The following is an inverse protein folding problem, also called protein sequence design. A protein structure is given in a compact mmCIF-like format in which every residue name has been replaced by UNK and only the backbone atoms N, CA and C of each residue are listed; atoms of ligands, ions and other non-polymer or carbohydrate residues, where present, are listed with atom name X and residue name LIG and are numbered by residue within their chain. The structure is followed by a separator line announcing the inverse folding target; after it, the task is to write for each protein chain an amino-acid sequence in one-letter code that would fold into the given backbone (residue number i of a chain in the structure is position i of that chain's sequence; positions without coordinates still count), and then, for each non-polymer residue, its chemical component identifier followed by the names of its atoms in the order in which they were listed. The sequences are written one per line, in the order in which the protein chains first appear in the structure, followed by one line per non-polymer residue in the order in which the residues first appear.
data_IF_699006437649
#
_entry.id   IF_699006437649
#
_cell.length_a   1.000
_cell.length_b   1.000
_cell.length_c   1.000
_cell.angle_alpha   90.00
_cell.angle_beta   90.00
_cell.angle_gamma   90.00
#
_symmetry.space_group_name_H-M   'P 1'
#
loop_
_entity.id
_entity.type
_entity.pdbx_description
1 polymer ?
#
# COMPACT_ATOMS: atom_id res chain seq x y z
N UNK A 1 -56.25 24.44 -42.36
CA UNK A 1 -55.34 25.14 -40.46
C UNK A 1 -54.54 23.54 -40.55
N UNK A 2 -53.47 23.68 -40.65
CA UNK A 2 -52.31 23.14 -40.40
C UNK A 2 -51.82 23.02 -39.23
N UNK A 3 -51.97 22.23 -38.23
CA UNK A 3 -51.34 22.25 -36.73
C UNK A 3 -49.61 21.24 -36.98
N UNK A 4 -48.56 21.91 -36.99
CA UNK A 4 -47.90 21.79 -36.86
C UNK A 4 -47.01 21.40 -35.33
N UNK A 5 -46.79 19.95 -35.09
CA UNK A 5 -46.21 19.49 -33.58
C UNK A 5 -45.42 19.83 -33.78
N UNK A 6 -44.68 20.76 -32.74
CA UNK A 6 -43.09 20.69 -32.17
C UNK A 6 -43.05 19.76 -31.64
N UNK A 7 -41.69 18.90 -31.38
CA UNK A 7 -41.55 17.83 -30.53
C UNK A 7 -40.11 18.32 -29.82
N UNK A 8 -40.15 19.09 -28.82
CA UNK A 8 -38.93 19.19 -27.63
C UNK A 8 -38.55 17.97 -27.34
N UNK A 9 -37.70 17.71 -27.82
CA UNK A 9 -36.23 16.43 -27.55
C UNK A 9 -35.34 17.30 -26.46
N UNK A 10 -35.95 16.79 -25.36
CA UNK A 10 -35.00 16.81 -24.07
C UNK A 10 -33.43 16.26 -23.91
N UNK A 11 -32.40 17.06 -23.70
CA UNK A 11 -31.46 16.29 -23.83
C UNK A 11 -31.27 15.97 -22.26
N UNK A 12 -30.94 14.61 -21.96
CA UNK A 12 -30.45 14.63 -20.20
C UNK A 12 -28.84 14.34 -20.84
N UNK A 13 -28.54 15.51 -19.67
CA UNK A 13 -27.26 15.37 -19.63
C UNK A 13 -27.13 14.65 -18.45
N UNK A 14 -26.23 13.62 -18.67
CA UNK A 14 -25.90 12.71 -17.72
C UNK A 14 -24.42 13.39 -17.13
N UNK A 15 -24.44 13.91 -16.01
CA UNK A 15 -23.71 14.46 -15.33
C UNK A 15 -22.54 13.51 -14.73
N UNK A 16 -21.83 13.28 -15.48
CA UNK A 16 -20.64 12.40 -14.72
C UNK A 16 -19.97 12.96 -13.80
N UNK A 17 -19.73 12.73 -12.41
CA UNK A 17 -19.38 12.98 -11.49
C UNK A 17 -17.95 12.74 -11.61
N UNK A 18 -17.03 13.53 -11.83
CA UNK A 18 -15.69 13.72 -11.98
C UNK A 18 -15.44 13.71 -10.29
N UNK A 19 -14.91 12.47 -9.87
CA UNK A 19 -14.28 12.72 -8.98
C UNK A 19 -12.39 12.99 -8.90
N UNK A 20 -12.49 14.22 -8.30
CA UNK A 20 -11.22 15.56 -8.12
C UNK A 20 -10.32 14.40 -7.11
N UNK A 21 -9.71 13.83 -7.18
CA UNK A 21 -9.04 13.10 -6.50
C UNK A 21 -7.86 14.45 -6.01
N UNK A 22 -7.06 14.55 -4.64
CA UNK A 22 -6.32 15.51 -4.46
C UNK A 22 -5.35 15.35 -4.82
N UNK A 23 -4.00 16.01 -5.65
CA UNK A 23 -2.90 15.94 -6.28
C UNK A 23 -2.14 15.24 -5.13
N UNK A 24 -2.43 15.13 -4.08
CA UNK A 24 -1.22 14.09 -3.26
C UNK A 24 -1.68 12.71 -2.57
N UNK A 25 -0.63 11.82 -2.69
CA UNK A 25 -0.93 10.54 -2.15
C UNK A 25 -1.44 10.86 -0.37
N UNK A 26 -2.25 10.15 -0.05
CA UNK A 26 -2.22 9.99 1.26
C UNK A 26 -2.45 8.46 1.95
N UNK A 27 -1.40 8.32 2.10
CA UNK A 27 -1.07 6.83 3.26
C UNK A 27 -1.86 7.04 5.02
N UNK A 28 -2.46 6.12 5.44
CA UNK A 28 -3.54 6.47 6.66
C UNK A 28 -2.28 5.37 7.22
N UNK A 29 -1.58 4.90 7.25
CA UNK A 29 -0.45 3.80 8.09
C UNK A 29 0.07 5.16 9.18
N UNK A 30 -0.24 4.70 10.24
CA UNK A 30 -0.26 5.38 11.89
C UNK A 30 1.36 5.69 11.73
N UNK A 31 1.74 6.53 12.57
CA UNK A 31 3.34 6.48 12.25
C UNK A 31 3.61 5.80 13.62
N UNK A 32 5.09 5.10 13.33
CA UNK A 32 5.80 3.72 14.23
C UNK A 32 5.49 4.10 15.53
N UNK A 33 5.19 3.61 16.83
CA UNK A 33 5.46 3.89 18.10
C UNK A 33 7.24 4.27 18.64
N UNK A 34 7.31 4.68 19.58
CA UNK A 34 8.41 4.33 20.08
C UNK A 34 9.16 3.44 20.12
N UNK A 35 8.25 2.48 20.75
CA UNK A 35 8.79 0.53 20.60
C UNK A 35 9.27 0.14 19.18
N UNK A 36 8.26 0.28 18.20
CA UNK A 36 8.86 0.06 16.94
C UNK A 36 9.81 0.75 16.17
N UNK A 37 9.70 1.97 16.48
CA UNK A 37 11.18 2.59 16.51
C UNK A 37 12.17 1.98 16.66
N UNK A 38 12.55 1.80 18.18
CA UNK A 38 13.92 1.30 19.00
C UNK A 38 13.96 0.11 18.06
N UNK A 39 12.64 -1.17 18.18
CA UNK A 39 12.76 -2.09 17.09
C UNK A 39 13.67 -2.29 16.07
N UNK A 40 13.09 -1.47 15.53
CA UNK A 40 13.82 -1.48 13.87
C UNK A 40 15.10 -0.78 13.98
N UNK A 41 15.43 0.08 14.90
CA UNK A 41 17.02 0.78 15.47
C UNK A 41 17.82 -0.71 15.80
N UNK A 42 17.71 -1.32 16.10
CA UNK A 42 17.96 -2.99 16.96
C UNK A 42 18.10 -3.82 15.16
N UNK A 43 17.22 -3.51 14.72
CA UNK A 43 17.35 -4.25 13.14
C UNK A 43 18.29 -3.89 12.29
N UNK A 44 18.67 -2.68 12.49
CA UNK A 44 19.34 -1.75 11.44
C UNK A 44 20.65 -1.92 11.67
N UNK A 45 21.61 -2.29 13.14
CA UNK A 45 22.49 -2.13 13.55
C UNK A 45 22.61 -4.43 12.51
N UNK A 46 22.18 -5.05 12.95
CA UNK A 46 21.91 -6.83 11.96
C UNK A 46 22.17 -6.17 10.80
N UNK A 47 21.32 -5.71 10.17
CA UNK A 47 20.89 -5.16 8.62
C UNK A 47 22.59 -4.73 8.24
N UNK A 48 22.95 -3.54 8.75
CA UNK A 48 24.75 -3.31 8.61
C UNK A 48 25.43 -4.21 8.21
N UNK A 49 25.45 -5.40 9.24
CA UNK A 49 26.69 -6.35 8.99
C UNK A 49 26.17 -7.16 8.40
N UNK A 50 24.91 -7.57 7.96
CA UNK A 50 24.96 -8.66 6.82
C UNK A 50 24.52 -8.01 5.50
N UNK A 51 24.65 -6.46 5.26
CA UNK A 51 25.04 -6.22 4.18
C UNK A 51 26.43 -6.04 3.70
N UNK A 52 27.60 -5.91 4.65
CA UNK A 52 28.79 -5.41 4.46
C UNK A 52 29.39 -6.64 4.32
N UNK A 53 28.66 -7.78 5.26
CA UNK A 53 29.04 -9.26 4.39
C UNK A 53 28.14 -9.40 3.12
N UNK A 54 27.69 -9.46 2.74
CA UNK A 54 26.77 -9.83 1.43
C UNK A 54 26.38 -10.80 1.98
N UNK A 55 25.38 -11.21 2.83
CA UNK A 55 24.39 -11.84 3.60
C UNK A 55 23.33 -11.84 2.80
N UNK A 56 22.65 -10.25 2.57
CA UNK A 56 21.06 -10.29 1.97
C UNK A 56 21.21 -10.83 0.46
N UNK A 57 21.54 -10.46 -0.31
CA UNK A 57 22.05 -11.03 -1.46
C UNK A 57 21.85 -12.68 -1.60
N UNK A 58 21.95 -13.50 -0.61
CA UNK A 58 22.54 -15.01 -0.23
C UNK A 58 21.02 -15.51 0.29
N UNK A 59 20.64 -14.47 0.71
CA UNK A 59 19.31 -14.70 1.29
C UNK A 59 18.52 -15.49 0.47
N UNK A 60 18.06 -17.25 0.53
CA UNK A 60 16.92 -17.60 -0.17
C UNK A 60 15.17 -16.60 0.07
N UNK A 61 14.86 -16.14 -1.20
CA UNK A 61 13.74 -15.65 -1.36
C UNK A 61 12.64 -16.39 -0.40
N UNK A 62 11.44 -15.71 -0.18
CA UNK A 62 10.00 -16.38 0.48
C UNK A 62 9.06 -15.82 -0.28
N UNK A 63 8.06 -16.54 0.14
CA UNK A 63 6.79 -16.51 -0.73
C UNK A 63 5.81 -16.30 0.32
N UNK A 64 4.48 -15.24 -0.02
CA UNK A 64 3.88 -14.70 0.96
C UNK A 64 2.23 -15.29 0.36
N UNK A 65 1.59 -16.21 1.18
CA UNK A 65 0.38 -16.63 1.07
C UNK A 65 -0.42 -15.21 0.73
N UNK A 66 -1.13 -15.20 -0.02
CA UNK A 66 -2.03 -13.88 0.03
C UNK A 66 -3.60 -13.81 -0.38
N UNK A 67 -4.37 -13.57 0.37
CA UNK A 67 -6.23 -13.34 0.40
C UNK A 67 -6.64 -11.89 -0.06
N UNK A 68 -7.37 -12.02 -1.43
CA UNK A 68 -7.78 -10.81 -1.75
C UNK A 68 -9.03 -10.45 -1.59
N UNK A 69 -9.42 -9.41 -0.68
CA UNK A 69 -10.77 -9.58 -0.21
C UNK A 69 -11.43 -8.07 -0.61
N UNK A 70 -12.66 -8.16 -1.57
CA UNK A 70 -13.18 -6.99 -2.27
C UNK A 70 -14.54 -6.77 -1.67
N UNK A 71 -14.57 -5.68 -0.91
CA UNK A 71 -15.39 -5.21 0.00
C UNK A 71 -16.19 -4.21 -0.68
N UNK A 72 -17.20 -4.39 -1.40
CA UNK A 72 -17.91 -3.25 -2.20
C UNK A 72 -19.11 -2.82 -1.96
N UNK A 73 -20.13 -1.86 -2.26
CA UNK A 73 -21.07 -1.56 -1.40
C UNK A 73 -22.23 -1.83 -2.14
N UNK A 74 -21.93 -2.48 -3.74
CA UNK A 74 -22.78 -2.89 -4.76
C UNK A 74 -22.50 -3.79 -5.90
N UNK A 75 -23.18 -4.43 -6.22
CA UNK A 75 -22.46 -5.69 -7.21
C UNK A 75 -22.09 -4.77 -8.72
N UNK A 76 -21.63 -3.91 -8.43
CA UNK A 76 -21.25 -2.85 -9.69
C UNK A 76 -19.93 -2.48 -9.59
N UNK A 77 -19.44 -2.24 -10.68
CA UNK A 77 -18.14 -0.92 -11.06
C UNK A 77 -17.59 0.28 -9.83
N UNK A 78 -19.53 0.93 -9.78
CA UNK A 78 -19.89 2.26 -9.20
C UNK A 78 -19.45 2.23 -7.32
N UNK A 79 -19.83 0.47 -7.11
CA UNK A 79 -20.29 0.03 -6.05
C UNK A 79 -18.34 -0.12 -5.14
N UNK A 80 -17.59 -0.27 -6.58
CA UNK A 80 -15.95 -0.18 -5.77
C UNK A 80 -16.09 -1.95 -6.05
N UNK A 81 -16.96 -2.59 -6.65
CA UNK A 81 -16.55 -4.14 -6.99
C UNK A 81 -15.85 -4.65 -8.11
N UNK A 82 -14.93 -4.64 -7.89
CA UNK A 82 -13.47 -5.30 -8.63
C UNK A 82 -13.76 -6.64 -9.26
N UNK A 83 -13.05 -6.75 -10.47
CA UNK A 83 -13.25 -7.93 -11.42
C UNK A 83 -11.45 -8.81 -10.97
N UNK A 84 -11.95 -9.98 -11.13
CA UNK A 84 -10.67 -10.56 -11.04
C UNK A 84 -9.39 -10.64 -12.16
N UNK A 85 -9.62 -9.76 -13.17
CA UNK A 85 -8.84 -9.54 -14.00
C UNK A 85 -7.52 -8.50 -13.21
N UNK A 86 -8.71 -7.23 -12.54
CA UNK A 86 -7.89 -6.58 -12.18
C UNK A 86 -7.32 -6.35 -10.97
N UNK A 87 -7.82 -7.71 -9.99
CA UNK A 87 -7.17 -8.46 -9.05
C UNK A 87 -5.65 -9.22 -9.61
N UNK A 88 -5.76 -9.88 -10.94
CA UNK A 88 -4.79 -10.29 -10.83
C UNK A 88 -3.40 -9.72 -11.88
N UNK A 89 -3.98 -8.48 -12.23
CA UNK A 89 -2.89 -7.34 -12.64
C UNK A 89 -2.54 -6.44 -11.12
N UNK A 90 -3.00 -6.41 -9.63
CA UNK A 90 -2.56 -5.94 -9.03
C UNK A 90 -1.17 -7.26 -8.58
N UNK A 91 -1.78 -8.34 -8.32
CA UNK A 91 -0.93 -9.52 -7.92
C UNK A 91 0.33 -9.38 -8.54
N UNK A 92 -0.23 -8.72 -10.26
CA UNK A 92 1.42 -8.67 -11.16
C UNK A 92 2.15 -7.91 -10.72
N UNK A 93 1.81 -6.15 -10.61
CA UNK A 93 2.51 -5.75 -10.00
C UNK A 93 3.27 -5.41 -8.88
N UNK A 94 2.61 -6.11 -7.73
CA UNK A 94 3.31 -6.46 -6.63
C UNK A 94 4.39 -7.58 -6.60
N UNK A 95 4.35 -8.46 -7.55
CA UNK A 95 5.32 -9.54 -7.60
C UNK A 95 6.61 -8.75 -8.89
N UNK A 96 6.08 -7.96 -9.53
CA UNK A 96 6.99 -7.40 -10.37
C UNK A 96 8.32 -6.61 -9.51
N UNK A 97 7.35 -5.27 -8.66
CA UNK A 97 8.27 -5.14 -7.30
C UNK A 97 8.82 -5.15 -6.80
N UNK A 98 8.92 -6.59 -5.94
CA UNK A 98 8.88 -7.11 -4.81
C UNK A 98 10.00 -8.35 -5.09
N UNK A 99 9.75 -8.70 -6.89
CA UNK A 99 10.56 -9.89 -7.40
C UNK A 99 12.41 -10.00 -7.41
N UNK A 100 12.19 -8.65 -7.77
CA UNK A 100 13.62 -8.02 -8.00
C UNK A 100 14.39 -8.29 -6.60
N UNK A 101 13.60 -8.43 -5.29
CA UNK A 101 14.17 -8.41 -3.81
C UNK A 101 13.88 -9.60 -3.46
N UNK A 102 13.31 -10.83 -4.20
CA UNK A 102 13.78 -12.44 -3.76
C UNK A 102 11.63 -12.38 -3.09
N UNK A 103 11.26 -11.64 -2.75
CA UNK A 103 9.99 -11.62 -2.46
C UNK A 103 8.61 -11.91 -3.31
N UNK A 104 7.68 -12.58 -3.14
CA UNK A 104 7.08 -12.76 -4.18
C UNK A 104 5.81 -13.24 -3.54
N UNK A 105 4.71 -13.04 -3.88
CA UNK A 105 2.94 -13.25 -3.61
C UNK A 105 2.18 -14.68 -4.31
N UNK A 106 2.00 -15.49 -3.43
CA UNK A 106 1.35 -16.13 -3.73
C UNK A 106 -0.54 -16.14 -3.85
N UNK A 107 -1.42 -16.09 -4.51
CA UNK A 107 -2.73 -15.65 -4.39
C UNK A 107 -3.35 -16.94 -4.32
N UNK A 108 -3.78 -17.04 -3.17
CA UNK A 108 -4.60 -18.69 -2.28
C UNK A 108 -6.10 -18.61 -2.85
N UNK A 109 -6.94 -16.97 -2.65
CA UNK A 109 -7.78 -17.40 -2.97
C UNK A 109 -8.58 -15.38 -2.80
N UNK A 110 -9.25 -15.14 -3.69
CA UNK A 110 -10.13 -13.87 -3.61
C UNK A 110 -11.72 -14.26 -3.44
N UNK A 111 -12.25 -13.08 -2.67
CA UNK A 111 -13.38 -13.23 -2.05
C UNK A 111 -14.22 -11.66 -2.27
N UNK A 112 -15.42 -11.69 -2.50
CA UNK A 112 -16.23 -10.48 -2.60
C UNK A 112 -17.38 -10.15 -1.64
N UNK A 113 -17.21 -9.41 -0.99
CA UNK A 113 -18.48 -9.12 0.03
C UNK A 113 -18.89 -7.77 -0.52
N UNK A 114 -20.31 -7.41 -0.12
CA UNK A 114 -21.65 -6.86 -0.46
C UNK A 114 -21.68 -6.02 1.07
N UNK A 115 -21.63 -4.76 1.31
CA UNK A 115 -21.69 -4.47 2.42
C UNK A 115 -21.08 -2.70 2.53
N UNK A 116 -22.22 -1.94 2.12
CA UNK A 116 -22.09 -0.95 2.43
C UNK A 116 -20.85 0.12 3.15
N UNK A 117 -21.68 -0.45 4.52
CA UNK A 117 -20.64 0.29 5.77
C UNK A 117 -19.41 0.07 5.73
N UNK A 118 -18.79 -1.55 5.52
CA UNK A 118 -17.66 -1.92 5.42
C UNK A 118 -16.70 -1.07 4.10
N UNK A 119 -17.48 -1.12 2.92
CA UNK A 119 -16.96 -0.47 1.70
C UNK A 119 -16.60 0.94 1.77
N UNK A 120 -16.91 1.39 2.70
CA UNK A 120 -16.70 3.08 3.36
C UNK A 120 -15.83 3.21 4.50
N UNK A 121 -15.14 1.92 4.57
CA UNK A 121 -14.29 1.80 6.06
C UNK A 121 -14.99 1.91 7.35
N UNK A 122 -16.18 1.56 7.13
CA UNK A 122 -17.07 1.69 8.32
C UNK A 122 -16.63 0.39 9.40
N UNK A 123 -15.98 0.63 10.67
CA UNK A 123 -15.66 -0.97 11.49
C UNK A 123 -14.79 -2.12 11.24
N UNK A 124 -14.10 -1.32 10.77
CA UNK A 124 -12.39 -2.12 10.07
C UNK A 124 -12.66 -3.28 10.54
N UNK A 125 -12.52 -3.09 11.86
CA UNK A 125 -12.43 -4.86 13.02
C UNK A 125 -13.14 -5.30 12.93
N UNK A 126 -14.45 -5.19 12.89
CA UNK A 126 -15.60 -6.46 12.61
C UNK A 126 -15.12 -6.93 11.11
N UNK A 127 -14.81 -6.02 9.99
CA UNK A 127 -14.44 -6.47 8.77
C UNK A 127 -13.35 -7.57 8.42
N UNK A 128 -12.74 -7.23 8.88
CA UNK A 128 -11.23 -8.18 8.89
C UNK A 128 -11.34 -9.22 10.07
N UNK A 129 -12.20 -8.83 10.92
CA UNK A 129 -12.50 -10.82 12.23
C UNK A 129 -13.12 -11.64 11.06
N UNK A 130 -14.07 -10.77 10.02
CA UNK A 130 -15.13 -11.62 9.72
C UNK A 130 -14.22 -12.19 8.13
N UNK A 131 -13.59 -11.73 7.80
CA UNK A 131 -12.94 -11.88 6.25
C UNK A 131 -11.43 -12.38 6.31
N UNK A 132 -10.55 -12.40 7.56
CA UNK A 132 -9.41 -12.52 7.49
C UNK A 132 -9.23 -13.87 7.27
N UNK A 133 -8.27 -14.78 6.44
CA UNK A 133 -7.68 -15.85 6.43
C UNK A 133 -6.24 -16.12 6.68
N UNK A 134 -6.08 -17.42 7.12
CA UNK A 134 -5.03 -17.76 7.34
C UNK A 134 -4.45 -17.77 8.83
N UNK A 135 -2.55 -17.35 8.62
CA UNK A 135 -1.63 -17.18 9.65
C UNK A 135 -1.50 -15.50 10.12
N UNK A 136 -0.02 -15.17 11.01
CA UNK A 136 -0.02 -14.03 10.93
C UNK A 136 0.97 -13.82 9.99
N UNK A 137 1.39 -14.94 9.14
CA UNK A 137 2.15 -14.87 8.55
C UNK A 137 1.88 -14.87 6.90
N UNK A 138 0.64 -15.30 6.72
CA UNK A 138 -0.64 -14.49 5.61
C UNK A 138 -0.42 -13.64 5.58
N UNK A 139 -0.71 -12.59 4.27
CA UNK A 139 -1.57 -11.09 3.86
C UNK A 139 -2.63 -11.31 3.35
N UNK A 140 -3.31 -10.45 4.52
CA UNK A 140 -4.58 -9.84 3.63
C UNK A 140 -4.97 -8.48 3.16
N UNK A 141 -5.13 -8.24 2.15
CA UNK A 141 -5.35 -7.12 1.83
C UNK A 141 -7.00 -7.19 1.23
N UNK A 142 -7.53 -5.78 1.54
CA UNK A 142 -8.96 -5.69 1.86
C UNK A 142 -9.06 -4.59 0.91
N UNK A 143 -10.02 -4.86 -0.33
CA UNK A 143 -9.94 -3.77 -1.27
C UNK A 143 -11.25 -2.86 -1.54
N UNK A 144 -11.39 -2.32 -0.71
CA UNK A 144 -12.71 -0.83 -0.73
C UNK A 144 -13.18 -0.25 -1.30
N UNK A 145 -14.56 0.45 -1.63
CA UNK A 145 -14.81 1.35 -2.74
C UNK A 145 -14.70 2.62 -2.04
N UNK A 146 -14.35 3.34 -0.76
CA UNK A 146 -13.97 4.16 -0.37
C UNK A 146 -13.53 4.38 1.05
N UNK A 147 -12.39 4.79 1.31
CA UNK A 147 -11.66 5.46 2.68
C UNK A 147 -11.92 7.04 2.80
N UNK A 148 -12.77 7.77 2.75
CA UNK A 148 -12.52 8.47 3.05
C UNK A 148 -11.54 9.26 2.88
N UNK A 149 -11.83 11.03 3.72
CA UNK A 149 -10.58 11.60 3.49
C UNK A 149 -9.32 11.91 2.47
N UNK A 150 -9.32 11.04 1.60
CA UNK A 150 -8.92 11.07 0.16
C UNK A 150 -7.43 10.21 0.30
N UNK A 151 -7.89 9.04 1.40
CA UNK A 151 -6.77 7.88 1.79
C UNK A 151 -6.98 7.11 0.52
N UNK A 152 -5.56 6.57 0.28
CA UNK A 152 -5.39 5.37 -1.45
C UNK A 152 -5.24 4.21 -0.50
N UNK A 153 -4.65 3.95 1.15
CA UNK A 153 -4.47 3.20 1.65
C UNK A 153 -4.34 3.43 3.17
N UNK A 154 -3.97 1.75 3.65
CA UNK A 154 -3.17 1.86 5.15
C UNK A 154 -2.77 0.33 5.62
N UNK A 155 -1.71 -0.02 5.80
CA UNK A 155 -1.21 -1.24 6.72
C UNK A 155 -1.23 -0.98 8.26
N UNK A 156 -1.08 -2.45 9.00
CA UNK A 156 -0.30 -1.79 10.08
C UNK A 156 1.14 -2.78 9.75
N UNK A 157 1.74 -1.54 10.60
CA UNK A 157 2.99 -2.65 11.33
C UNK A 157 3.35 -3.84 11.84
N UNK A 158 4.08 -4.68 11.77
CA UNK A 158 4.13 -5.88 12.01
C UNK A 158 4.85 -5.64 13.76
N UNK A 159 4.23 -6.50 14.38
CA UNK A 159 4.40 -6.87 16.02
C UNK A 159 4.52 -8.17 16.38
N UNK A 160 5.43 -8.42 17.67
CA UNK A 160 5.35 -9.32 18.34
C UNK A 160 4.03 -10.10 18.89
N UNK A 161 3.30 -9.14 19.14
CA UNK A 161 2.41 -9.33 19.99
C UNK A 161 1.06 -9.55 19.40
N UNK A 162 0.82 -10.60 18.54
CA UNK A 162 -0.24 -11.16 17.67
C UNK A 162 -0.96 -12.15 17.74
N UNK A 163 -1.29 -12.72 18.86
CA UNK A 163 -1.65 -14.23 19.45
C UNK A 163 -3.55 -14.43 18.54
N UNK A 164 -3.09 -15.39 17.83
CA UNK A 164 -4.08 -15.48 17.11
C UNK A 164 -5.92 -15.16 18.22
N UNK A 165 -6.40 -14.08 17.15
CA UNK A 165 -7.87 -13.69 17.80
C UNK A 165 -7.42 -12.44 18.38
N UNK A 166 -5.97 -11.95 18.84
CA UNK A 166 -6.00 -10.95 19.55
C UNK A 166 -6.28 -9.57 18.71
N UNK A 167 -6.59 -7.96 19.15
CA UNK A 167 -6.92 -7.01 17.72
C UNK A 167 -5.92 -6.92 17.26
N UNK A 168 -4.44 -6.99 17.33
CA UNK A 168 -3.20 -6.97 16.35
C UNK A 168 -3.02 -8.19 15.42
N UNK A 169 -4.02 -9.22 15.43
CA UNK A 169 -3.69 -10.23 14.44
C UNK A 169 -5.03 -9.92 13.66
N UNK A 170 -6.41 -9.42 13.85
CA UNK A 170 -7.27 -9.07 13.57
C UNK A 170 -7.16 -8.06 12.61
N UNK A 171 -6.80 -7.01 13.07
CA UNK A 171 -6.33 -6.05 12.36
C UNK A 171 -5.13 -5.95 11.30
N UNK A 172 -4.42 -6.53 11.66
CA UNK A 172 -3.20 -6.94 10.64
C UNK A 172 -3.46 -6.95 9.14
N UNK A 173 -2.87 -7.25 8.12
CA UNK A 173 -3.16 -6.89 6.54
C UNK A 173 -3.03 -5.49 6.19
N UNK A 174 -3.37 -4.78 4.68
CA UNK A 174 -3.63 -4.08 4.21
C UNK A 174 -4.40 -3.40 4.04
N UNK A 175 -5.37 -2.32 3.54
CA UNK A 175 -6.88 -2.48 3.45
C UNK A 175 -6.91 -0.70 2.40
N UNK A 176 -6.83 -0.88 1.24
CA UNK A 176 -6.83 -0.14 -0.13
C UNK A 176 -7.86 0.31 -0.84
N UNK A 177 -7.72 1.21 -1.19
CA UNK A 177 -8.88 1.91 -2.46
C UNK A 177 -8.80 1.81 -3.21
N UNK A 178 -9.96 0.84 -3.69
CA UNK A 178 -10.26 -0.53 -5.11
C UNK A 178 -9.96 0.16 -6.25
N UNK A 179 -10.24 1.74 -6.03
CA UNK A 179 -9.74 2.37 -7.54
C UNK A 179 -7.99 2.26 -7.58
N UNK A 180 -7.39 2.67 -7.09
CA UNK A 180 -5.99 2.58 -6.82
C UNK A 180 -5.75 0.86 -8.04
N UNK A 181 -6.46 0.10 -7.96
CA UNK A 181 -5.17 -1.43 -8.91
C UNK A 181 -5.23 -0.64 -10.51
N UNK A 182 -4.70 -1.26 -10.90
CA UNK A 182 -4.69 -1.77 -12.47
C UNK A 182 -5.80 -1.85 -12.74
N UNK A 183 -6.75 -0.57 -13.77
CA UNK A 183 -7.93 -0.61 -13.99
C UNK A 183 -8.88 0.34 -13.41
N UNK A 184 -8.22 0.68 -12.22
CA UNK A 184 -9.49 1.70 -12.00
C UNK A 184 -9.14 3.31 -12.01
N UNK A 185 -9.61 3.65 -11.35
CA UNK A 185 -9.95 5.33 -11.83
C UNK A 185 -9.46 6.07 -10.78
N UNK A 186 -8.54 6.04 -9.79
CA UNK A 186 -7.74 7.25 -9.15
C UNK A 186 -6.46 7.39 -9.94
N UNK A 187 -6.56 8.31 -10.80
CA UNK A 187 -5.39 8.28 -11.03
C UNK A 187 -4.79 9.39 -10.78
N UNK A 188 -3.54 9.91 -10.61
CA UNK A 188 -2.21 9.48 -11.06
C UNK A 188 -1.99 8.51 -10.08
N UNK A 189 -2.93 7.21 -9.20
CA UNK A 189 -2.80 6.33 -8.28
C UNK A 189 -3.36 5.00 -8.89
N UNK A 190 -3.58 4.92 -10.29
CA UNK A 190 -4.52 3.63 -10.67
C UNK A 190 -3.69 2.73 -11.20
N UNK A 191 -2.51 2.58 -11.39
CA UNK A 191 -1.42 1.63 -11.55
C UNK A 191 -1.26 0.51 -10.61
N UNK A 192 -1.49 0.49 -9.11
CA UNK A 192 -1.31 -0.34 -8.05
C UNK A 192 -0.20 -0.34 -7.40
N UNK A 193 0.55 0.79 -7.96
CA UNK A 193 1.74 1.48 -6.62
C UNK A 193 1.22 1.66 -4.73
N UNK A 194 -0.11 1.70 -4.94
CA UNK A 194 -0.42 2.13 -3.79
C UNK A 194 -0.43 0.47 -2.89
N UNK A 195 -0.89 -0.22 -3.07
CA UNK A 195 -0.60 -1.71 -2.33
C UNK A 195 0.34 -2.05 -2.30
N UNK A 196 1.63 -1.80 -3.56
CA UNK A 196 3.40 -2.27 -3.18
C UNK A 196 3.17 -1.25 -2.08
N UNK A 197 3.09 0.10 -1.70
CA UNK A 197 3.65 1.08 -0.84
C UNK A 197 3.33 0.47 0.44
N UNK A 198 1.70 0.32 0.68
CA UNK A 198 0.97 -0.13 1.82
C UNK A 198 1.78 -1.80 2.32
N UNK A 199 1.97 -2.52 1.90
CA UNK A 199 2.75 -3.83 1.94
C UNK A 199 4.24 -3.42 2.57
N UNK A 200 4.85 -2.28 1.94
CA UNK A 200 6.15 -2.10 2.56
C UNK A 200 5.95 -2.05 3.89
N UNK A 201 4.78 -1.30 4.43
CA UNK A 201 4.45 -0.94 5.97
C UNK A 201 4.23 -2.31 6.39
N UNK A 202 3.97 -3.40 5.66
CA UNK A 202 3.40 -4.55 6.29
C UNK A 202 4.87 -5.45 6.64
N UNK A 203 5.91 -5.12 6.05
CA UNK A 203 7.00 -5.90 5.73
C UNK A 203 7.90 -4.94 6.60
N UNK A 204 7.55 -3.60 7.41
CA UNK A 204 8.34 -2.67 8.78
C UNK A 204 9.09 -1.60 7.76
N UNK A 205 9.02 -1.09 6.56
CA UNK A 205 9.27 0.08 5.83
C UNK A 205 8.81 1.07 6.20
N UNK A 206 9.22 2.16 6.76
CA UNK A 206 8.89 3.64 7.06
C UNK A 206 8.61 4.27 5.77
N UNK A 207 8.10 5.67 5.53
CA UNK A 207 8.05 6.32 4.75
C UNK A 207 9.54 6.59 4.52
N UNK A 208 10.30 7.61 3.67
CA UNK A 208 11.47 7.76 3.08
C UNK A 208 11.30 9.14 3.80
N UNK A 209 10.93 9.95 3.83
CA UNK A 209 10.53 11.13 4.42
C UNK A 209 10.42 10.90 6.19
N UNK A 210 10.33 9.89 6.63
CA UNK A 210 9.98 9.94 8.27
C UNK A 210 11.65 10.45 8.86
N UNK A 211 11.20 10.99 9.77
CA UNK A 211 11.65 11.50 10.70
C UNK A 211 12.86 13.03 9.68
N UNK A 212 12.64 13.45 8.43
CA UNK A 212 12.68 14.68 7.57
C UNK A 212 14.62 14.66 8.01
N UNK A 213 15.07 15.52 7.37
CA UNK A 213 16.74 15.34 7.19
C UNK A 213 17.41 14.86 8.41
N UNK A 214 16.84 14.25 9.66
CA UNK A 214 17.88 14.10 11.01
C UNK A 214 17.54 12.56 11.33
N UNK A 215 18.75 12.34 11.24
CA UNK A 215 19.38 10.43 11.86
C UNK A 215 18.23 10.25 12.96
N UNK A 216 17.74 9.24 12.63
CA UNK A 216 17.90 8.07 11.90
C UNK A 216 16.85 7.71 10.53
N UNK A 217 16.40 9.14 10.53
CA UNK A 217 15.21 8.80 9.40
C UNK A 217 14.34 7.65 9.38
N UNK A 218 14.48 6.93 8.27
CA UNK A 218 13.13 5.57 8.24
C UNK A 218 13.96 4.89 8.46
N UNK A 219 14.78 5.09 9.74
CA UNK A 219 15.72 3.29 9.98
C UNK A 219 16.25 2.71 8.52
N UNK A 220 16.83 3.30 7.58
CA UNK A 220 17.42 2.65 6.45
C UNK A 220 18.66 3.48 6.21
N UNK A 221 19.70 2.48 6.36
CA UNK A 221 21.06 3.97 5.79
C UNK A 221 21.43 4.16 4.37
N UNK A 222 20.69 3.38 3.51
CA UNK A 222 20.75 3.53 2.01
C UNK A 222 19.85 4.26 1.37
N UNK A 223 18.58 5.24 2.23
CA UNK A 223 17.44 5.86 1.32
C UNK A 223 18.03 6.97 2.28
N UNK A 224 18.52 8.05 0.95
CA UNK A 224 18.56 9.35 1.51
C UNK A 224 17.52 9.95 2.05
N UNK A 225 18.13 11.07 3.23
CA UNK A 225 16.94 11.78 3.75
C UNK A 225 16.55 13.01 3.21
N UNK A 226 15.23 12.70 3.46
CA UNK A 226 14.09 13.74 2.92
C UNK A 226 13.24 14.38 3.89
N UNK A 227 13.12 15.51 3.22
CA UNK A 227 11.96 16.80 4.50
C UNK A 227 10.71 16.27 4.53
N UNK A 228 10.22 16.54 3.47
CA UNK A 228 8.63 15.70 3.45
C UNK A 228 8.45 14.87 2.30
N UNK A 229 7.23 14.44 2.03
CA UNK A 229 7.20 13.97 1.12
C UNK A 229 7.48 14.16 -0.44
N UNK A 230 7.94 14.01 -1.21
CA UNK A 230 7.24 14.32 -2.54
C UNK A 230 5.53 13.77 -3.06
N UNK A 231 5.42 14.89 -4.57
CA UNK A 231 4.55 14.70 -5.22
C UNK A 231 4.34 14.92 -7.01
N UNK A 232 3.24 14.18 -7.37
CA UNK A 232 3.70 13.88 -8.51
C UNK A 232 5.29 13.05 -9.33
N UNK A 233 6.17 13.71 -9.86
CA UNK A 233 7.73 13.15 -10.16
C UNK A 233 8.31 14.42 -10.51
N UNK A 234 9.09 15.05 -9.83
CA UNK A 234 9.53 16.50 -9.01
C UNK A 234 11.43 15.44 -9.62
N UNK A 235 11.86 15.60 -10.88
CA UNK A 235 13.47 15.05 -10.65
C UNK A 235 13.74 15.91 -10.37
N UNK A 236 15.20 15.79 -9.54
CA UNK A 236 16.43 16.04 -9.25
C UNK A 236 16.01 17.11 -7.74
N UNK A 237 14.57 16.81 -7.23
CA UNK A 237 14.30 17.16 -5.59
C UNK A 237 15.09 16.70 -5.41
N UNK A 238 15.76 17.90 -3.95
CA UNK A 238 16.56 17.56 -2.57
C UNK A 238 16.58 18.67 -2.24
N UNK A 239 15.73 17.91 -0.77
CA UNK A 239 15.23 18.95 0.34
C UNK A 239 16.19 18.70 1.45
N UNK A 240 17.07 17.89 1.73
CA UNK A 240 18.30 18.12 3.03
C UNK A 240 19.16 17.68 2.51
N UNK A 241 20.06 19.04 2.93
CA UNK A 241 21.79 18.97 3.04
C UNK A 241 22.53 17.70 2.98
N UNK A 242 22.97 17.33 2.04
CA UNK A 242 23.53 15.84 2.13
C UNK A 242 22.40 14.66 2.29
N UNK A 243 24.01 13.74 1.46
CA UNK A 243 23.05 12.50 1.61
C UNK A 243 22.68 12.03 0.00
N UNK A 244 22.16 12.54 -0.70
CA UNK A 244 22.24 13.20 -2.40
C UNK A 244 20.38 13.59 -2.76
N UNK A 245 20.44 13.30 -3.95
CA UNK A 245 18.92 14.03 -3.91
C UNK A 245 17.41 12.67 -3.23
N UNK A 246 16.21 13.50 -3.26
CA UNK A 246 15.11 12.65 -2.68
C UNK A 246 14.57 11.45 -3.06
N UNK A 247 14.48 10.75 -2.66
CA UNK A 247 14.26 9.15 -3.15
C UNK A 247 12.81 9.38 -3.95
N UNK A 248 12.86 9.77 -5.05
CA UNK A 248 11.27 10.08 -5.51
C UNK A 248 11.00 8.79 -6.29
N UNK A 249 11.76 8.44 -6.41
CA UNK A 249 11.40 6.88 -7.30
C UNK A 249 11.16 5.55 -6.22
N UNK A 250 11.36 5.80 -4.91
CA UNK A 250 11.00 4.93 -3.71
C UNK A 250 9.67 4.52 -3.52
N UNK A 251 9.18 3.16 -4.03
CA UNK A 251 7.58 2.34 -3.23
C UNK A 251 7.16 3.40 -1.47
N UNK A 252 8.27 4.03 -0.96
CA UNK A 252 8.16 4.53 0.70
C UNK A 252 7.81 6.17 -0.07
N UNK A 253 7.78 6.30 -0.67
CA UNK A 253 7.42 8.17 -1.22
C UNK A 253 5.85 8.00 -1.81
N UNK A 254 5.72 9.58 -1.64
CA UNK A 254 4.43 9.92 -2.53
C UNK A 254 4.41 10.18 -3.39
N UNK A 255 4.79 9.88 -4.28
CA UNK A 255 5.06 10.40 -5.81
C UNK A 255 3.93 9.30 -6.46
N UNK A 256 3.73 10.03 -7.53
CA UNK A 256 2.84 8.93 -8.56
C UNK A 256 3.13 7.86 -8.87
N UNK A 257 2.28 6.67 -9.19
CA UNK A 257 2.62 5.46 -9.64
C UNK A 257 3.47 5.43 -10.84
N UNK A 258 3.24 6.62 -11.81
CA UNK A 258 4.71 6.21 -12.95
C UNK A 258 5.94 6.59 -12.51
N UNK A 259 5.74 7.06 -11.10
CA UNK A 259 7.31 7.26 -10.81
C UNK A 259 7.82 6.23 -9.87
N UNK A 260 7.33 5.54 -9.58
CA UNK A 260 7.74 4.76 -8.37
C UNK A 260 8.67 3.36 -9.59
N UNK A 261 9.38 3.37 -9.23
CA UNK A 261 10.57 2.09 -9.74
C UNK A 261 11.26 1.12 -8.70
N UNK A 262 11.99 1.45 -7.23
CA UNK A 262 12.24 0.68 -6.73
C UNK A 262 12.42 0.57 -5.23
N UNK A 263 12.82 -0.50 -4.33
CA UNK A 263 13.21 -0.50 -3.04
C UNK A 263 14.76 -0.82 -3.01
N UNK A 264 15.45 -0.35 -2.08
CA UNK A 264 16.80 0.00 -1.82
C UNK A 264 17.37 -1.55 -1.23
N UNK A 265 18.60 -1.68 -1.22
CA UNK A 265 19.27 -2.81 -0.71
C UNK A 265 19.11 -2.78 0.89
N UNK A 266 19.08 -1.73 1.68
CA UNK A 266 18.84 -1.92 3.08
C UNK A 266 16.99 -1.99 3.19
N UNK A 267 16.44 -1.59 2.49
CA UNK A 267 14.90 -1.99 2.55
C UNK A 267 14.82 -3.20 2.49
N UNK A 268 15.29 -3.94 1.33
CA UNK A 268 15.04 -5.38 1.28
C UNK A 268 15.41 -6.12 2.68
N UNK A 269 16.99 -5.58 3.18
CA UNK A 269 17.04 -6.01 4.47
C UNK A 269 16.27 -5.93 5.46
N UNK A 270 15.46 -4.86 5.54
CA UNK A 270 14.61 -4.61 6.88
C UNK A 270 13.45 -5.69 6.64
N UNK A 271 13.26 -5.82 5.17
CA UNK A 271 11.95 -6.57 4.93
C UNK A 271 12.37 -7.86 5.36
N UNK A 272 13.32 -8.46 4.99
CA UNK A 272 13.45 -9.92 5.56
C UNK A 272 13.95 -9.87 6.83
N UNK A 273 14.49 -8.67 7.79
CA UNK A 273 14.53 -8.75 9.48
C UNK A 273 13.13 -8.79 9.86
N UNK A 274 12.01 -8.52 9.15
CA UNK A 274 11.01 -7.90 9.99
C UNK A 274 10.50 -9.52 9.60
N UNK A 275 10.39 -10.11 8.44
CA UNK A 275 9.90 -11.45 7.95
C UNK A 275 9.89 -12.51 9.00
N UNK A 276 11.67 -12.50 9.33
CA UNK A 276 11.86 -13.27 10.03
C UNK A 276 11.93 -13.02 11.95
N UNK A 277 11.38 -11.76 12.09
CA UNK A 277 11.15 -11.31 13.56
C UNK A 277 10.04 -11.46 13.86
N UNK A 278 8.90 -11.54 12.50
CA UNK A 278 7.55 -11.32 12.89
C UNK A 278 6.50 -12.23 12.60
N UNK A 279 7.07 -12.91 11.44
CA UNK A 279 6.06 -13.73 10.32
C UNK A 279 6.85 -14.66 9.75
N UNK A 280 7.72 -15.17 9.65
CA UNK A 280 8.17 -16.43 9.40
C UNK A 280 8.72 -17.70 10.51
#
# INVERSE_FOLDING_TARGET
MQFKALIASAFLATASASWSFNTTRLCGTPDPTPKQMAESLAMLEKERIALAKGEVKRQSGFTVNTYFHVVASSNSASGGYLTQTMLNNQLAVMNDAYGAHGISFNLVSSDWTVNANWAADGNEQAMKKALRKGTYSDLNIYFLGNLGGGLLGYCYFPTSSHASGSTNFILDGCTILGQSVPGGTAAPYNLGGTATHEIGHWMNLYHTFQGGCASPGDSVDDTPPEASAASGCPEGRDTCSGGGVDPIHNYMDYTDDDCYTEFTAGQQARMYSAWSTYRG
#
